data_IF_992336850344
#
_entry.id   IF_992336850344
#
_cell.length_a   1.000
_cell.length_b   1.000
_cell.length_c   1.000
_cell.angle_alpha   90.00
_cell.angle_beta   90.00
_cell.angle_gamma   90.00
#
_symmetry.space_group_name_H-M   'P 1'
#
loop_
_entity.id
_entity.type
_entity.pdbx_description
1 polymer ?
#
# COMPACT_ATOMS: atom_id res chain seq x y z
N UNK A 1 -18.95 20.08 -16.68
CA UNK A 1 -19.63 18.50 -16.81
C UNK A 1 -19.01 18.04 -17.14
N UNK A 2 -18.39 16.85 -16.57
CA UNK A 2 -17.81 15.58 -16.65
C UNK A 2 -18.21 14.92 -17.64
N UNK A 3 -17.60 14.67 -19.14
CA UNK A 3 -17.81 13.27 -19.79
C UNK A 3 -17.96 12.24 -18.75
N UNK A 4 -18.90 11.45 -18.70
CA UNK A 4 -19.08 10.27 -18.24
C UNK A 4 -18.50 9.33 -19.37
N UNK A 5 -17.00 8.53 -19.18
CA UNK A 5 -16.97 7.69 -20.46
C UNK A 5 -17.78 6.90 -20.12
N UNK A 6 -18.93 6.35 -21.32
CA UNK A 6 -19.69 5.41 -20.87
C UNK A 6 -18.80 4.13 -21.38
N UNK A 7 -18.48 3.32 -20.88
CA UNK A 7 -17.77 2.08 -21.66
C UNK A 7 -18.79 1.26 -22.53
N UNK A 8 -18.54 1.14 -23.74
CA UNK A 8 -19.14 0.33 -24.59
C UNK A 8 -18.45 -1.07 -24.85
N UNK A 9 -19.43 -2.05 -24.41
CA UNK A 9 -18.86 -3.26 -24.41
C UNK A 9 -19.47 -4.00 -25.48
N UNK A 10 -19.08 -5.12 -26.48
CA UNK A 10 -20.08 -6.05 -26.92
C UNK A 10 -20.67 -6.77 -26.26
N UNK A 11 -21.68 -7.21 -26.56
CA UNK A 11 -22.81 -8.40 -25.52
C UNK A 11 -21.88 -9.58 -25.62
N UNK A 12 -21.29 -9.52 -26.97
CA UNK A 12 -19.83 -11.00 -26.45
C UNK A 12 -18.42 -10.45 -25.33
N UNK A 13 -18.26 -9.67 -25.42
CA UNK A 13 -17.13 -8.74 -24.15
C UNK A 13 -18.15 -8.98 -22.70
N UNK A 14 -19.26 -8.59 -22.83
CA UNK A 14 -19.71 -8.62 -21.52
C UNK A 14 -20.20 -10.38 -20.95
N UNK A 15 -20.63 -11.06 -21.89
CA UNK A 15 -20.78 -12.39 -21.40
C UNK A 15 -19.38 -13.03 -21.22
N UNK A 16 -18.28 -12.85 -21.81
CA UNK A 16 -16.95 -13.21 -21.06
C UNK A 16 -16.58 -12.82 -19.19
N UNK A 17 -16.65 -11.40 -19.61
CA UNK A 17 -16.51 -11.47 -17.83
C UNK A 17 -17.57 -11.64 -17.04
N UNK A 18 -18.78 -12.11 -17.50
CA UNK A 18 -19.64 -12.46 -16.83
C UNK A 18 -19.26 -13.92 -16.52
N UNK A 19 -18.82 -14.83 -17.61
CA UNK A 19 -18.36 -16.41 -17.30
C UNK A 19 -16.96 -16.12 -16.52
N UNK A 20 -16.41 -15.13 -16.69
CA UNK A 20 -15.05 -14.81 -15.48
C UNK A 20 -15.01 -14.84 -14.31
N UNK A 21 -15.93 -14.26 -14.42
CA UNK A 21 -16.84 -13.51 -12.73
C UNK A 21 -17.39 -14.32 -12.02
N UNK A 22 -17.64 -15.90 -12.76
CA UNK A 22 -18.86 -17.00 -12.41
C UNK A 22 -17.94 -17.65 -11.41
N UNK A 23 -18.61 -17.35 -9.81
CA UNK A 23 -17.43 -18.11 -9.16
C UNK A 23 -18.82 -19.94 -8.77
N UNK A 24 -18.26 -20.95 -8.82
CA UNK A 24 -18.80 -22.29 -8.71
C UNK A 24 -18.50 -22.26 -7.31
N UNK A 25 -19.40 -23.62 -6.66
CA UNK A 25 -19.18 -23.86 -5.17
C UNK A 25 -18.17 -25.51 -5.95
N UNK A 26 -18.27 -25.69 -6.74
CA UNK A 26 -17.30 -27.07 -7.50
C UNK A 26 -15.84 -27.14 -7.86
N UNK A 27 -15.49 -25.70 -8.01
CA UNK A 27 -14.33 -25.25 -8.24
C UNK A 27 -13.14 -24.64 -7.23
N UNK A 28 -11.62 -25.27 -6.78
CA UNK A 28 -11.49 -25.08 -5.96
C UNK A 28 -10.37 -23.46 -6.28
N UNK A 29 -10.70 -22.62 -5.56
CA UNK A 29 -9.84 -21.44 -4.95
C UNK A 29 -8.67 -21.30 -4.34
N UNK A 30 -7.50 -21.21 -4.44
CA UNK A 30 -6.18 -20.84 -3.96
C UNK A 30 -6.62 -19.56 -2.12
N UNK A 31 -6.31 -20.32 -1.28
CA UNK A 31 -6.23 -19.06 -0.47
C UNK A 31 -4.99 -18.31 -0.30
N UNK A 32 -5.34 -16.83 -0.32
CA UNK A 32 -4.57 -15.76 -0.27
C UNK A 32 -3.53 -15.80 0.42
N UNK A 33 -1.86 -15.92 -0.32
CA UNK A 33 -0.94 -16.21 0.81
C UNK A 33 -0.98 -15.11 1.40
N UNK A 34 -0.94 -15.47 2.88
CA UNK A 34 -0.27 -14.28 4.11
C UNK A 34 1.12 -13.79 4.09
N UNK A 35 1.19 -12.22 3.33
CA UNK A 35 2.55 -11.97 3.23
C UNK A 35 3.14 -10.55 4.52
N UNK A 36 2.50 -10.57 5.60
CA UNK A 36 2.52 -9.47 6.28
C UNK A 36 2.15 -9.40 7.77
N UNK A 37 2.51 -9.42 8.53
CA UNK A 37 2.00 -10.01 9.82
C UNK A 37 2.56 -8.98 11.22
N UNK A 38 2.26 -8.61 11.87
CA UNK A 38 2.60 -8.09 12.94
C UNK A 38 2.55 -8.94 14.32
N UNK A 39 3.56 -9.57 14.73
CA UNK A 39 3.44 -10.64 15.90
C UNK A 39 2.66 -11.70 15.57
N UNK A 40 1.61 -12.11 15.84
CA UNK A 40 0.89 -13.14 15.34
C UNK A 40 -0.52 -12.53 14.78
N UNK A 41 -0.55 -11.72 14.64
CA UNK A 41 -1.88 -11.11 14.04
C UNK A 41 -1.68 -10.68 12.58
N UNK A 42 -2.20 -11.67 11.24
CA UNK A 42 -2.26 -11.09 9.71
C UNK A 42 -2.57 -9.44 9.51
N UNK A 43 -2.00 -8.91 8.56
CA UNK A 43 -2.22 -7.93 8.26
C UNK A 43 -2.17 -7.21 7.01
N UNK A 44 -1.63 -8.16 5.99
CA UNK A 44 -1.55 -8.07 4.86
C UNK A 44 -1.61 -9.42 4.11
N UNK A 45 -2.68 -10.07 3.24
CA UNK A 45 -2.49 -10.96 1.86
C UNK A 45 -2.11 -10.48 0.56
N UNK A 46 -1.76 -11.47 -0.52
CA UNK A 46 -1.62 -11.14 -1.64
C UNK A 46 -2.94 -11.05 -2.08
N UNK A 47 -3.25 -9.93 -3.39
CA UNK A 47 -4.36 -9.66 -3.66
C UNK A 47 -5.02 -8.75 -3.17
N UNK A 48 -4.77 -8.42 -1.85
CA UNK A 48 -5.71 -7.36 -0.76
C UNK A 48 -4.47 -5.73 -0.75
N UNK A 49 -5.22 -5.04 -0.10
CA UNK A 49 -4.72 -3.98 -0.07
C UNK A 49 -4.84 -3.66 1.90
N UNK A 50 -4.02 -2.82 2.52
CA UNK A 50 -3.93 -2.15 4.18
C UNK A 50 -3.48 -1.04 3.94
N UNK A 51 -3.84 -0.22 5.48
CA UNK A 51 -3.12 0.73 5.89
C UNK A 51 -2.55 1.11 6.84
N UNK A 52 -1.87 1.76 7.34
CA UNK A 52 -1.54 2.50 8.30
C UNK A 52 -1.98 4.08 8.24
N UNK A 53 -2.60 4.57 9.30
CA UNK A 53 -3.52 5.51 9.27
C UNK A 53 -3.01 6.41 11.02
N UNK A 54 -2.84 7.84 11.06
CA UNK A 54 -2.08 8.04 12.96
C UNK A 54 -2.17 9.65 12.04
N UNK A 55 -1.56 10.29 13.12
CA UNK A 55 -1.98 11.97 13.08
C UNK A 55 -0.26 12.35 12.64
N UNK A 56 -0.68 13.36 12.56
CA UNK A 56 1.14 14.41 12.07
C UNK A 56 1.76 13.81 13.14
N UNK A 57 3.46 13.40 12.26
CA UNK A 57 4.30 13.03 13.60
C UNK A 57 4.69 12.07 14.05
N UNK A 58 3.07 10.88 13.72
CA UNK A 58 3.39 9.69 14.42
C UNK A 58 4.16 8.80 14.18
N UNK A 59 4.90 8.84 13.33
CA UNK A 59 6.11 8.23 12.71
C UNK A 59 5.80 6.95 11.94
N UNK A 60 4.71 7.38 11.44
CA UNK A 60 4.62 6.21 10.48
C UNK A 60 5.13 5.44 8.68
N UNK A 61 6.11 6.49 8.53
CA UNK A 61 7.19 6.25 7.69
C UNK A 61 7.68 5.30 8.20
N UNK A 62 8.02 5.48 9.55
CA UNK A 62 9.29 4.92 10.46
C UNK A 62 8.57 3.13 10.29
N UNK A 63 7.79 3.08 10.76
CA UNK A 63 6.65 2.27 11.16
C UNK A 63 6.85 1.34 9.64
N UNK A 64 6.25 1.87 8.30
CA UNK A 64 6.72 1.52 7.37
C UNK A 64 7.76 1.15 6.87
N UNK A 65 8.96 1.92 7.23
CA UNK A 65 10.13 1.27 7.45
C UNK A 65 10.88 0.10 7.30
N UNK A 66 9.86 -0.40 8.51
CA UNK A 66 10.07 -1.55 9.44
C UNK A 66 9.40 -3.06 8.20
N UNK A 67 8.22 -2.57 8.19
CA UNK A 67 7.51 -3.31 6.94
C UNK A 67 8.48 -3.35 5.95
N UNK A 68 8.62 -2.58 5.70
CA UNK A 68 10.02 -3.00 3.90
C UNK A 68 11.49 -3.48 4.44
N UNK A 69 11.75 -3.11 5.63
CA UNK A 69 12.96 -3.93 6.24
C UNK A 69 12.65 -5.51 6.27
N UNK A 70 11.38 -6.05 6.82
CA UNK A 70 11.49 -7.17 7.63
C UNK A 70 10.98 -7.96 5.79
N UNK A 71 10.22 -7.30 4.77
CA UNK A 71 9.94 -8.01 3.65
C UNK A 71 11.21 -7.93 2.74
N UNK A 72 12.50 -7.04 3.41
CA UNK A 72 13.86 -7.36 2.27
C UNK A 72 14.64 -8.36 2.65
N UNK A 73 14.70 -8.58 4.14
CA UNK A 73 15.51 -9.17 4.72
C UNK A 73 15.01 -10.72 5.17
N UNK A 74 13.39 -10.55 4.68
CA UNK A 74 12.61 -11.83 5.00
C UNK A 74 12.58 -12.50 6.49
N UNK A 75 13.53 -11.29 7.27
CA UNK A 75 13.38 -11.61 8.74
C UNK A 75 12.18 -11.10 9.65
N UNK A 76 12.23 -11.64 10.77
CA UNK A 76 11.76 -10.36 11.43
C UNK A 76 12.18 -9.14 12.11
N UNK A 77 11.65 -7.99 11.78
CA UNK A 77 12.10 -6.19 11.99
C UNK A 77 11.25 -5.89 12.93
N UNK A 78 11.85 -5.43 14.26
CA UNK A 78 10.31 -4.83 15.31
C UNK A 78 9.52 -6.03 15.53
N UNK A 79 8.44 -5.88 15.35
CA UNK A 79 7.61 -6.59 15.35
C UNK A 79 6.77 -7.36 14.16
N UNK A 80 7.59 -6.88 12.98
CA UNK A 80 6.54 -6.96 11.86
C UNK A 80 7.65 -8.78 11.30
N UNK A 81 6.84 -9.41 10.63
CA UNK A 81 7.51 -10.93 9.78
C UNK A 81 6.56 -10.84 8.39
N UNK A 82 7.19 -11.23 7.39
CA UNK A 82 7.27 -10.90 6.14
C UNK A 82 7.66 -11.88 5.53
N UNK A 83 6.65 -12.39 4.54
CA UNK A 83 7.00 -13.67 3.56
C UNK A 83 6.15 -13.82 2.33
N UNK A 84 7.47 -13.45 1.44
CA UNK A 84 7.11 -13.63 0.03
C UNK A 84 7.23 -15.01 -0.68
N UNK A 85 6.37 -15.02 -1.38
CA UNK A 85 6.53 -16.28 -2.49
C UNK A 85 7.57 -15.91 -3.58
N UNK A 86 8.69 -16.99 -4.00
CA UNK A 86 9.84 -16.19 -4.98
C UNK A 86 9.91 -15.48 -5.74
N UNK A 87 8.50 -15.67 -6.41
CA UNK A 87 8.52 -14.86 -7.57
C UNK A 87 7.36 -13.41 -7.07
N UNK A 88 7.65 -13.08 -6.40
CA UNK A 88 6.75 -11.95 -5.51
C UNK A 88 7.81 -11.03 -4.14
N UNK A 89 8.93 -11.52 -4.56
CA UNK A 89 10.22 -10.55 -3.87
C UNK A 89 10.55 -9.10 -3.63
N UNK A 90 9.89 -8.54 -5.14
CA UNK A 90 10.45 -7.55 -5.68
C UNK A 90 9.31 -6.46 -4.80
N UNK A 91 10.20 -5.32 -3.84
CA UNK A 91 8.93 -4.09 -3.42
C UNK A 91 9.19 -2.57 -4.03
N UNK A 92 8.00 -2.24 -4.00
CA UNK A 92 8.09 -0.91 -4.58
C UNK A 92 7.43 0.56 -3.44
N UNK A 93 8.76 1.01 -3.37
CA UNK A 93 8.09 1.85 -2.01
C UNK A 93 8.32 3.70 -3.04
N UNK A 94 6.83 4.23 -2.93
CA UNK A 94 6.66 5.68 -3.45
C UNK A 94 6.36 6.67 -2.06
N UNK A 95 7.76 7.74 -2.04
CA UNK A 95 7.12 8.59 -1.46
C UNK A 95 6.62 9.72 -2.22
N UNK A 96 5.20 10.24 -2.11
CA UNK A 96 4.55 11.76 -2.82
C UNK A 96 4.99 12.91 -1.55
N UNK A 97 5.47 12.60 -0.94
CA UNK A 97 5.43 13.80 0.27
C UNK A 97 7.03 14.35 0.59
N UNK A 98 7.56 13.42 0.26
CA UNK A 98 9.12 14.22 0.51
C UNK A 98 10.23 14.33 -0.30
N UNK A 99 11.16 15.49 -0.36
CA UNK A 99 12.32 15.25 -1.12
C UNK A 99 13.51 14.52 -1.21
N UNK A 100 14.18 13.89 -2.09
CA UNK A 100 15.25 13.70 -2.82
C UNK A 100 15.87 12.86 -1.93
N UNK A 101 16.06 13.61 -1.28
CA UNK A 101 17.32 13.70 -0.10
C UNK A 101 16.45 12.78 0.74
N UNK A 102 15.59 13.50 2.07
CA UNK A 102 14.96 12.58 3.01
C UNK A 102 14.06 11.17 2.45
N UNK A 103 13.69 11.23 0.98
CA UNK A 103 13.75 9.65 0.67
C UNK A 103 15.03 9.01 0.97
N UNK A 104 16.23 9.16 0.66
CA UNK A 104 17.34 8.80 0.47
C UNK A 104 17.75 8.17 2.34
N UNK A 105 17.21 9.25 3.14
CA UNK A 105 17.36 8.87 4.58
C UNK A 105 16.57 7.67 5.11
N UNK A 106 15.19 7.44 4.34
CA UNK A 106 14.14 6.43 4.85
C UNK A 106 14.78 5.43 3.84
N UNK A 107 15.48 5.11 2.69
CA UNK A 107 16.61 4.34 2.24
C UNK A 107 17.35 3.59 2.89
N UNK A 108 18.09 4.15 3.26
CA UNK A 108 19.40 4.30 4.45
C UNK A 108 18.51 3.42 5.57
N UNK A 109 17.49 4.31 6.17
CA UNK A 109 16.87 3.15 7.25
C UNK A 109 16.45 2.20 7.04
N UNK A 110 15.78 1.77 6.09
CA UNK A 110 15.29 0.43 5.56
C UNK A 110 16.36 -0.52 5.65
N UNK A 111 17.45 -0.04 5.01
CA UNK A 111 18.54 -0.79 4.71
C UNK A 111 19.28 -1.43 6.24
N UNK A 112 19.66 -0.20 6.92
CA UNK A 112 19.63 -0.62 8.50
C UNK A 112 19.04 -1.33 8.95
N UNK A 113 17.87 -1.01 9.20
CA UNK A 113 16.86 -2.06 10.03
C UNK A 113 17.05 -3.32 9.31
N UNK A 114 17.11 -3.83 8.10
CA UNK A 114 17.10 -5.02 7.41
C UNK A 114 18.60 -5.77 7.62
N UNK A 115 19.80 -4.83 7.92
CA UNK A 115 20.83 -5.29 8.33
C UNK A 115 21.62 -5.75 6.71
N UNK A 116 21.41 -4.45 5.93
CA UNK A 116 22.15 -4.25 4.57
C UNK A 116 22.92 -3.48 4.64
N UNK A 117 23.71 -3.62 3.68
CA UNK A 117 24.97 -2.50 3.24
C UNK A 117 24.23 -0.84 2.24
N UNK A 118 24.99 0.13 3.42
CA UNK A 118 24.36 1.62 2.60
C UNK A 118 24.76 1.66 1.85
N UNK A 119 25.46 1.39 0.92
CA UNK A 119 26.45 1.67 -0.25
C UNK A 119 26.09 1.22 -1.20
N UNK A 120 25.13 0.11 -1.06
CA UNK A 120 24.86 -0.55 -2.34
C UNK A 120 23.23 -0.44 -2.42
N UNK A 121 22.61 -0.26 -3.49
CA UNK A 121 21.08 -0.44 -3.46
C UNK A 121 20.69 -2.16 -3.88
N UNK A 122 19.70 -2.88 -2.85
CA UNK A 122 19.09 -4.28 -3.00
C UNK A 122 18.65 -3.82 -4.62
N UNK A 123 18.59 -5.41 -4.88
CA UNK A 123 17.57 -5.37 -6.08
C UNK A 123 16.43 -5.42 -6.12
N UNK A 124 16.12 -5.96 -5.10
CA UNK A 124 14.68 -5.97 -4.85
C UNK A 124 13.95 -5.04 -4.35
N UNK A 125 14.50 -3.77 -3.95
CA UNK A 125 14.01 -2.81 -3.47
C UNK A 125 13.55 -1.39 -4.31
N UNK A 126 12.70 -1.10 -5.27
CA UNK A 126 12.84 0.39 -5.98
C UNK A 126 11.70 1.50 -5.16
N UNK A 127 12.83 2.45 -5.25
CA UNK A 127 12.13 3.66 -4.71
C UNK A 127 12.10 4.76 -5.32
N UNK A 128 10.48 5.36 -4.81
CA UNK A 128 10.21 6.51 -6.40
C UNK A 128 9.92 7.69 -5.24
N UNK A 129 10.50 8.69 -5.82
CA UNK A 129 10.54 10.08 -5.04
C UNK A 129 9.15 11.20 -6.27
N UNK A 130 8.16 10.84 -5.41
CA UNK A 130 7.18 11.15 -6.73
C UNK A 130 6.88 12.64 -6.14
N UNK A 131 7.64 13.67 -5.13
CA UNK A 131 6.85 14.43 -4.66
C UNK A 131 6.34 15.66 -5.48
N UNK A 132 7.42 16.08 -6.72
CA UNK A 132 7.68 17.07 -7.52
C UNK A 132 6.10 17.14 -8.71
N UNK A 133 5.66 16.11 -8.78
CA UNK A 133 5.08 15.58 -10.00
C UNK A 133 2.97 15.49 -9.80
N UNK A 134 2.62 16.32 -10.66
CA UNK A 134 1.14 16.49 -10.45
C UNK A 134 0.10 14.98 -9.82
N UNK A 135 -0.80 14.96 -9.18
CA UNK A 135 -1.39 14.00 -8.72
C UNK A 135 -1.77 13.11 -10.08
N UNK A 136 -2.20 13.25 -11.53
CA UNK A 136 -2.54 12.66 -12.38
C UNK A 136 -1.11 12.11 -12.62
N UNK A 137 -0.10 12.60 -13.07
CA UNK A 137 1.10 11.66 -13.48
C UNK A 137 1.65 11.15 -12.55
N UNK A 138 1.86 11.38 -11.30
CA UNK A 138 2.11 10.23 -10.20
C UNK A 138 1.56 9.06 -10.24
N UNK A 139 0.06 8.99 -10.51
CA UNK A 139 -0.88 7.67 -10.81
C UNK A 139 -0.50 7.07 -12.16
N UNK A 140 0.11 8.04 -12.92
CA UNK A 140 0.53 7.33 -14.41
C UNK A 140 1.91 6.26 -14.07
N UNK A 141 2.62 7.21 -13.46
CA UNK A 141 3.84 6.53 -12.93
C UNK A 141 4.01 5.15 -12.05
N UNK A 142 2.86 4.92 -11.15
CA UNK A 142 2.59 3.98 -10.52
C UNK A 142 2.20 3.08 -11.14
N UNK A 143 1.12 3.26 -12.01
CA UNK A 143 -0.09 2.26 -12.83
C UNK A 143 1.21 1.69 -13.78
N UNK A 144 1.94 2.64 -14.46
CA UNK A 144 3.34 1.87 -15.27
C UNK A 144 4.20 0.88 -14.29
N UNK A 145 5.03 1.52 -13.32
CA UNK A 145 6.02 1.00 -12.30
C UNK A 145 4.91 -0.95 -11.83
N UNK A 146 3.49 -0.73 -11.82
CA UNK A 146 2.94 -1.86 -11.00
C UNK A 146 3.05 -2.65 -12.58
N UNK A 147 2.65 -2.00 -13.64
CA UNK A 147 2.12 -3.17 -14.67
C UNK A 147 3.84 -3.56 -15.56
N UNK A 148 4.41 -2.89 -15.13
CA UNK A 148 6.23 -3.37 -15.50
C UNK A 148 7.22 -4.23 -14.67
N UNK A 149 7.06 -3.99 -12.98
CA UNK A 149 8.22 -4.62 -12.48
C UNK A 149 7.97 -6.18 -12.22
N UNK A 150 8.54 -7.13 -13.28
CA UNK A 150 8.32 -8.48 -12.65
C UNK A 150 8.79 -8.68 -11.00
N UNK A 151 7.94 -9.63 -10.76
CA UNK A 151 8.24 -10.40 -9.22
C UNK A 151 7.78 -9.34 -8.20
N UNK A 152 7.01 -8.36 -8.77
CA UNK A 152 6.50 -7.02 -7.94
C UNK A 152 5.41 -8.00 -6.92
N UNK A 153 5.66 -8.04 -5.48
CA UNK A 153 4.93 -8.24 -4.47
C UNK A 153 4.31 -7.44 -3.42
N UNK A 154 5.14 -6.33 -2.80
CA UNK A 154 4.80 -5.10 -1.94
C UNK A 154 4.82 -3.92 -2.59
N UNK A 155 4.09 -3.49 -2.89
CA UNK A 155 3.68 -1.46 -3.13
C UNK A 155 3.32 -1.08 -1.76
N UNK A 156 4.19 -0.24 -1.70
CA UNK A 156 4.17 0.93 -0.67
C UNK A 156 3.86 1.96 -0.92
N UNK A 157 2.40 2.78 -0.66
CA UNK A 157 2.13 4.38 -0.90
C UNK A 157 2.48 5.05 0.26
N UNK A 158 3.27 5.97 0.66
CA UNK A 158 3.45 6.99 1.68
C UNK A 158 2.78 7.70 1.20
N UNK A 159 1.49 8.51 1.19
CA UNK A 159 1.28 9.22 1.41
C UNK A 159 0.26 9.30 0.07
N UNK A 160 -1.69 8.44 -0.07
CA UNK A 160 -2.45 7.78 -0.29
C UNK A 160 -3.09 9.53 -0.97
N UNK A 161 -2.78 10.25 0.05
CA UNK A 161 -3.47 11.20 -0.35
C UNK A 161 -3.15 12.28 -1.58
N UNK A 162 -1.73 12.07 -1.88
CA UNK A 162 -1.27 13.36 -2.99
C UNK A 162 -1.72 12.43 -4.17
N UNK A 163 -2.22 11.17 -4.66
CA UNK A 163 -3.04 10.90 -5.79
C UNK A 163 -4.43 11.43 -5.79
N UNK A 164 -4.53 12.47 -5.03
CA UNK A 164 -5.99 13.27 -5.29
C UNK A 164 -5.98 14.69 -5.08
N UNK A 165 -6.31 15.54 -6.58
CA UNK A 165 -6.54 17.18 -6.37
C UNK A 165 -7.58 17.33 -4.91
N UNK A 166 -8.72 16.99 -4.89
CA UNK A 166 -9.34 17.20 -3.16
C UNK A 166 -9.89 15.91 -2.89
N UNK A 167 -9.47 15.94 -1.57
CA UNK A 167 -9.61 14.75 -0.42
C UNK A 167 -10.72 14.59 0.11
N UNK A 168 -11.83 15.54 -0.36
CA UNK A 168 -13.62 15.67 0.14
C UNK A 168 -13.88 15.03 -1.22
N UNK A 169 -13.64 14.83 -2.59
CA UNK A 169 -13.91 14.22 -3.48
C UNK A 169 -14.15 12.92 -3.06
N UNK A 170 -15.43 12.19 -3.17
CA UNK A 170 -16.01 11.04 -3.15
C UNK A 170 -15.66 10.29 -4.44
N UNK A 171 -16.13 10.54 -5.87
CA UNK A 171 -15.51 9.97 -7.05
C UNK A 171 -14.21 9.96 -7.21
N UNK A 172 -12.96 10.75 -6.99
CA UNK A 172 -11.69 10.58 -6.97
C UNK A 172 -10.83 9.44 -5.86
N UNK A 173 -11.55 9.59 -4.78
CA UNK A 173 -11.45 8.94 -3.66
C UNK A 173 -12.17 7.10 -4.16
N UNK A 174 -12.63 6.87 -4.48
CA UNK A 174 -13.51 5.22 -5.42
C UNK A 174 -12.81 5.20 -6.55
N UNK A 175 -12.22 6.21 -7.22
CA UNK A 175 -11.07 5.80 -8.38
C UNK A 175 -9.82 5.13 -8.20
N UNK A 176 -9.53 5.87 -6.89
CA UNK A 176 -8.24 5.36 -6.66
C UNK A 176 -8.10 3.77 -5.83
N UNK A 177 -9.34 3.52 -5.21
CA UNK A 177 -9.63 2.57 -4.17
C UNK A 177 -10.21 1.42 -5.38
N UNK A 178 -10.68 1.64 -6.18
CA UNK A 178 -10.78 1.02 -7.12
C UNK A 178 -9.53 0.44 -7.99
N UNK A 179 -8.80 1.49 -8.38
CA UNK A 179 -7.61 0.90 -8.90
C UNK A 179 -6.81 0.07 -7.91
N UNK A 180 -6.74 0.37 -6.52
CA UNK A 180 -6.34 -0.71 -5.98
C UNK A 180 -6.49 -1.81 -5.73
N UNK A 181 -8.06 -1.88 -6.43
CA UNK A 181 -8.79 -3.52 -5.56
C UNK A 181 -8.17 -4.00 -7.14
N UNK A 182 -7.88 -3.12 -7.87
CA UNK A 182 -7.90 -3.90 -9.86
C UNK A 182 -6.40 -4.33 -9.89
N UNK A 183 -5.36 -3.25 -9.08
CA UNK A 183 -3.79 -4.02 -9.51
C UNK A 183 -3.44 -4.91 -8.11
N UNK A 184 -4.28 -5.26 -7.21
CA UNK A 184 -3.81 -6.31 -6.53
C UNK A 184 -4.28 -7.61 -6.77
N UNK A 185 -5.31 -7.42 -7.17
CA UNK A 185 -6.11 -8.57 -7.99
C UNK A 185 -5.54 -9.41 -9.47
N UNK A 186 -5.06 -8.17 -10.49
CA UNK A 186 -5.05 -8.36 -11.58
C UNK A 186 -3.49 -9.20 -11.55
N UNK A 187 -2.36 -8.40 -10.41
CA UNK A 187 -1.03 -8.31 -9.82
C UNK A 187 -0.76 -9.54 -9.58
N UNK A 188 -1.13 -9.92 -8.03
CA UNK A 188 -1.60 -10.51 -7.41
C UNK A 188 -0.44 -9.79 -6.21
N UNK A 189 -0.85 -9.05 -6.00
CA UNK A 189 0.02 -8.08 -4.92
C UNK A 189 -0.60 -7.93 -3.77
N UNK A 190 0.50 -7.07 -2.72
CA UNK A 190 0.20 -6.43 -1.33
C UNK A 190 0.39 -5.02 -1.90
N UNK A 191 -0.51 -4.08 -1.63
CA UNK A 191 -0.11 -2.62 -1.12
C UNK A 191 -0.61 -2.57 -0.20
N UNK A 192 0.39 -1.78 0.46
CA UNK A 192 0.25 -0.67 1.97
C UNK A 192 0.34 0.71 2.18
N UNK A 193 -0.56 1.14 2.05
CA UNK A 193 -1.00 2.79 2.34
C UNK A 193 -0.64 3.87 3.27
N UNK A 194 -0.19 4.73 3.49
CA UNK A 194 -0.52 5.71 4.64
C UNK A 194 -0.87 7.05 4.18
N UNK A 195 -1.98 7.24 5.14
CA UNK A 195 -3.03 7.99 5.12
C UNK A 195 -2.58 8.48 6.80
N UNK A 196 -3.03 10.08 6.78
CA UNK A 196 -3.18 11.23 7.75
C UNK A 196 -4.47 11.01 8.99
N UNK A 197 -4.43 10.66 10.47
CA UNK A 197 -6.33 11.11 10.64
C UNK A 197 -6.01 12.53 10.53
N UNK A 198 -7.70 12.33 10.78
CA UNK A 198 -7.84 13.83 11.38
C UNK A 198 -7.52 14.38 12.55
N UNK A 199 -7.76 16.02 12.64
CA UNK A 199 -6.77 16.35 13.78
C UNK A 199 -7.78 16.47 15.18
N UNK A 200 -8.81 16.48 15.00
CA UNK A 200 -9.63 16.17 16.28
C UNK A 200 -10.57 15.09 16.76
N UNK A 201 -10.23 14.17 15.59
CA UNK A 201 -11.03 12.96 15.98
C UNK A 201 -9.72 11.33 15.28
N UNK A 202 -10.26 10.56 15.77
CA UNK A 202 -9.46 8.97 15.45
C UNK A 202 -9.65 8.37 13.58
N UNK A 203 -10.65 9.34 13.35
CA UNK A 203 -11.12 9.07 11.76
C UNK A 203 -10.10 9.06 10.86
N UNK A 204 -9.73 8.44 9.75
CA UNK A 204 -8.77 8.71 8.77
C UNK A 204 -9.63 9.64 7.75
N UNK A 205 -8.39 10.80 7.56
CA UNK A 205 -8.86 11.67 6.88
C UNK A 205 -9.83 11.89 5.25
N UNK A 206 -10.77 12.73 5.19
CA UNK A 206 -11.26 12.73 4.13
C UNK A 206 -12.11 11.66 3.71
N UNK A 207 -12.87 11.84 2.43
CA UNK A 207 -13.15 10.77 1.58
C UNK A 207 -12.30 8.85 1.43
N UNK A 208 -10.61 9.62 0.81
CA UNK A 208 -10.80 8.39 0.70
C UNK A 208 -9.81 7.46 2.07
N UNK A 209 -9.99 8.44 3.91
CA UNK A 209 -10.10 7.62 4.35
C UNK A 209 -11.28 6.65 4.83
N UNK A 210 -12.57 6.77 4.26
CA UNK A 210 -13.82 6.27 4.68
C UNK A 210 -13.70 5.25 3.43
N UNK A 211 -13.63 5.15 2.61
CA UNK A 211 -12.98 4.27 1.75
C UNK A 211 -11.98 3.20 1.82
N UNK A 212 -10.83 3.88 2.50
CA UNK A 212 -10.21 2.80 2.75
C UNK A 212 -10.43 1.62 4.25
N UNK A 213 -11.26 2.04 5.07
CA UNK A 213 -11.91 2.17 6.23
C UNK A 213 -12.97 0.42 6.00
N UNK A 214 -13.56 0.83 4.47
CA UNK A 214 -14.84 0.09 4.01
C UNK A 214 -14.18 -1.02 3.30
N UNK A 215 -12.98 -0.92 2.80
CA UNK A 215 -12.63 -1.94 1.68
C UNK A 215 -11.29 -2.43 1.88
N UNK A 216 -10.21 -2.08 3.05
CA UNK A 216 -9.09 -2.28 3.05
C UNK A 216 -9.15 -3.52 3.74
N UNK A 217 -7.99 -4.78 3.84
CA UNK A 217 -7.96 -6.15 4.87
C UNK A 217 -7.91 -5.80 6.20
N UNK A 218 -7.02 -4.18 6.28
CA UNK A 218 -6.48 -4.15 7.81
C UNK A 218 -6.12 -2.38 7.28
N UNK A 219 -6.76 -1.66 8.96
CA UNK A 219 -6.49 -0.78 9.01
C UNK A 219 -5.45 -0.42 10.37
N UNK A 220 -4.09 -0.08 10.31
CA UNK A 220 -3.35 -0.04 11.78
C UNK A 220 -3.39 1.22 11.71
N UNK A 221 -3.32 1.74 12.72
CA UNK A 221 -3.86 2.81 13.79
C UNK A 221 -2.21 2.68 14.79
N UNK A 222 -1.48 3.95 14.16
CA UNK A 222 0.65 3.76 14.50
C UNK A 222 0.13 5.76 15.01
N UNK A 223 0.26 5.20 16.88
CA UNK A 223 0.58 6.23 17.32
C UNK A 223 2.24 6.20 18.34
N UNK A 224 2.08 7.40 18.99
CA UNK A 224 3.36 7.65 19.42
C UNK A 224 3.13 7.20 21.24
N UNK A 225 3.30 6.32 21.90
CA UNK A 225 3.52 6.31 23.30
C UNK A 225 3.26 7.68 24.18
N UNK A 226 2.70 7.47 24.85
CA UNK A 226 2.97 9.41 26.08
C UNK A 226 4.13 9.18 26.79
N UNK A 227 4.36 8.26 27.28
CA UNK A 227 5.27 7.87 28.59
C UNK A 227 6.88 7.93 28.02
N UNK A 228 6.91 6.67 26.81
CA UNK A 228 7.77 6.20 25.66
C UNK A 228 7.80 6.45 24.56
N UNK A 229 8.14 7.97 23.96
CA UNK A 229 8.07 8.46 22.74
C UNK A 229 9.14 7.83 21.35
N UNK A 230 10.20 6.90 22.11
CA UNK A 230 10.68 5.36 21.09
C UNK A 230 9.80 4.63 21.41
N UNK A 231 8.81 4.20 21.63
CA UNK A 231 7.54 3.35 21.54
C UNK A 231 6.44 3.75 20.69
N UNK A 232 6.28 2.72 19.29
CA UNK A 232 5.15 2.98 19.08
C UNK A 232 4.06 1.93 19.25
N UNK A 233 2.96 2.13 19.12
CA UNK A 233 1.86 1.24 19.60
C UNK A 233 0.83 1.02 18.10
N UNK A 234 0.23 0.24 18.16
CA UNK A 234 -0.51 -0.61 17.02
C UNK A 234 -1.74 -0.93 17.40
N UNK A 235 -2.64 -0.73 16.92
CA UNK A 235 -4.43 -0.78 17.24
C UNK A 235 -4.41 -1.39 15.88
N UNK A 236 -5.26 -2.93 15.42
CA UNK A 236 -6.02 -3.30 14.14
C UNK A 236 -7.28 -3.45 14.35
N UNK A 237 -7.95 -2.61 13.69
CA UNK A 237 -10.01 -3.51 13.27
C UNK A 237 -9.45 -4.25 12.48
N UNK A 238 -9.83 -5.28 12.73
CA UNK A 238 -9.67 -6.99 11.55
C UNK A 238 -10.91 -6.66 11.67
#
# INVERSE_FOLDING_TARGET
>A
MEKTDTIILSPEELAAYMAESTISVTSTYEHSPVVLMVDDTVIGTLGNFSASIGKAKSKKTFNVSAIVASALSGSSVLHYRSTFPENKRKILYIDTEQGRYHCQLVLKRILRLADLPEYKNPDNLIMLALRKFSPKLRLAIVEQAIGTIPDLGLVIIDGIRDFLYDINSSSESTDIISKFMQWTDDRQIHIHTVLHQNKNDEHARGHIGTELNNKAETIMQVEVDKEDKACLLYTSDA
#
